data_IF_181432388072
#
_entry.id   IF_181432388072
#
_cell.length_a   1.000
_cell.length_b   1.000
_cell.length_c   1.000
_cell.angle_alpha   90.00
_cell.angle_beta   90.00
_cell.angle_gamma   90.00
#
_symmetry.space_group_name_H-M   'P 1'
#
loop_
_entity.id
_entity.type
_entity.pdbx_description
1 polymer ?
#
# COMPACT_ATOMS: atom_id res chain seq x y z
N UNK A 1 0.14 15.30 40.99
CA UNK A 1 -0.54 16.02 40.30
C UNK A 1 0.03 15.95 38.70
N UNK A 2 -0.40 15.07 38.32
CA UNK A 2 -1.84 14.61 37.85
C UNK A 2 -2.10 13.23 37.28
N UNK A 3 -2.61 12.39 37.98
CA UNK A 3 -3.24 10.98 37.27
C UNK A 3 -4.23 11.28 35.96
N UNK A 4 -3.77 10.95 34.73
CA UNK A 4 -5.03 11.28 33.67
C UNK A 4 -6.07 9.79 33.66
N UNK A 5 -7.18 10.82 33.94
CA UNK A 5 -8.37 9.96 34.06
C UNK A 5 -8.48 9.53 32.66
N UNK A 6 -8.90 8.01 32.80
CA UNK A 6 -9.36 6.99 31.54
C UNK A 6 -10.91 7.43 32.26
N UNK A 7 -12.45 7.98 30.68
CA UNK A 7 -13.33 8.05 30.55
C UNK A 7 -13.88 6.79 31.18
N UNK A 8 -15.02 6.43 31.98
CA UNK A 8 -15.50 5.18 32.01
C UNK A 8 -16.95 5.47 31.24
N UNK A 9 -16.66 4.13 30.06
CA UNK A 9 -17.70 3.63 29.21
C UNK A 9 -18.74 3.14 29.59
N UNK A 10 -20.24 3.45 29.67
CA UNK A 10 -21.77 3.72 30.28
C UNK A 10 -21.71 1.61 30.52
N UNK A 11 -21.88 0.93 31.36
CA UNK A 11 -23.01 -0.52 31.05
C UNK A 11 -24.11 0.05 30.60
N UNK A 12 -24.40 -0.92 29.12
CA UNK A 12 -25.58 -1.14 29.16
C UNK A 12 -26.28 -1.91 29.82
N UNK A 13 -27.62 -1.86 29.95
CA UNK A 13 -28.75 -2.80 31.21
C UNK A 13 -29.01 -3.86 30.41
N UNK A 14 -29.19 -4.79 31.71
CA UNK A 14 -30.26 -6.13 31.38
C UNK A 14 -31.34 -6.12 31.57
N UNK A 15 -32.17 -5.96 30.16
CA UNK A 15 -33.63 -6.19 30.16
C UNK A 15 -34.05 -6.42 29.03
N UNK A 16 -33.36 -6.87 28.10
CA UNK A 16 -33.75 -7.73 26.50
C UNK A 16 -33.81 -9.38 26.62
N UNK A 17 -33.92 -10.01 28.00
CA UNK A 17 -33.50 -11.56 27.78
C UNK A 17 -35.18 -12.11 28.38
N UNK A 18 -36.10 -11.65 28.91
CA UNK A 18 -37.45 -12.11 28.68
C UNK A 18 -37.61 -12.12 27.66
N UNK A 19 -38.23 -11.33 26.47
CA UNK A 19 -38.86 -10.99 25.59
C UNK A 19 -38.86 -12.61 24.44
N UNK A 20 -37.39 -12.80 24.63
CA UNK A 20 -37.15 -14.17 23.54
C UNK A 20 -37.22 -15.45 23.83
N UNK A 21 -38.29 -15.38 25.64
CA UNK A 21 -38.88 -17.24 25.77
C UNK A 21 -40.11 -17.20 25.27
N UNK A 22 -40.52 -16.46 24.38
CA UNK A 22 -42.38 -16.30 24.09
C UNK A 22 -42.19 -16.73 22.54
N UNK A 23 -41.09 -16.75 21.58
CA UNK A 23 -41.26 -17.18 20.13
C UNK A 23 -40.56 -18.46 19.98
N UNK A 24 -40.19 -19.21 20.94
CA UNK A 24 -40.29 -20.45 20.91
C UNK A 24 -40.34 -21.87 21.25
N UNK A 25 -41.65 -21.49 22.07
CA UNK A 25 -42.68 -22.50 22.09
C UNK A 25 -43.59 -22.45 21.48
N UNK A 26 -43.45 -23.45 19.99
CA UNK A 26 -44.92 -23.87 19.75
C UNK A 26 -45.45 -25.01 20.49
N UNK A 27 -47.08 -24.95 20.64
CA UNK A 27 -47.92 -25.76 21.13
C UNK A 27 -47.58 -27.16 20.17
N UNK A 28 -47.72 -28.20 20.89
CA UNK A 28 -47.54 -29.80 20.39
C UNK A 28 -48.92 -29.96 19.69
N UNK A 29 -48.83 -30.57 18.60
CA UNK A 29 -50.14 -31.20 18.08
C UNK A 29 -50.90 -32.10 18.40
N UNK A 30 -52.46 -31.78 18.98
CA UNK A 30 -52.99 -32.31 19.28
C UNK A 30 -53.70 -33.65 18.09
N UNK A 31 -53.14 -35.38 18.14
CA UNK A 31 -53.49 -36.42 17.51
C UNK A 31 -55.15 -36.51 18.49
N UNK A 32 -55.97 -36.80 17.27
CA UNK A 32 -57.48 -37.15 17.34
C UNK A 32 -56.85 -39.20 17.80
N UNK A 33 -57.67 -39.08 18.89
CA UNK A 33 -57.90 -40.70 19.14
C UNK A 33 -58.42 -41.67 17.65
N UNK A 34 -57.72 -42.47 17.74
CA UNK A 34 -58.27 -43.37 16.82
C UNK A 34 -58.98 -44.72 17.67
N UNK A 35 -59.95 -45.07 17.15
CA UNK A 35 -60.83 -45.95 17.57
C UNK A 35 -60.21 -47.11 17.39
N UNK A 36 -59.90 -48.25 18.42
CA UNK A 36 -59.62 -49.61 18.11
C UNK A 36 -60.52 -50.39 17.72
N UNK A 37 -60.70 -51.15 17.09
CA UNK A 37 -61.37 -52.60 16.54
C UNK A 37 -60.62 -53.80 17.14
N UNK A 38 -61.00 -54.49 18.52
CA UNK A 38 -60.37 -55.34 18.88
C UNK A 38 -59.53 -56.77 17.89
N UNK A 39 -59.01 -57.18 17.76
CA UNK A 39 -58.79 -58.55 17.41
C UNK A 39 -57.10 -59.48 18.17
N UNK A 40 -57.23 -60.08 19.14
CA UNK A 40 -56.88 -60.97 19.97
C UNK A 40 -55.13 -61.33 19.00
N UNK A 41 -54.44 -60.41 18.82
CA UNK A 41 -52.67 -60.90 18.65
C UNK A 41 -52.15 -59.63 19.19
N UNK A 42 -52.27 -58.63 20.17
CA UNK A 42 -51.88 -57.35 19.91
C UNK A 42 -50.74 -57.11 21.33
N UNK A 43 -50.15 -58.49 22.21
CA UNK A 43 -49.59 -57.99 23.45
C UNK A 43 -48.22 -58.05 22.70
N UNK A 44 -47.79 -58.63 21.40
CA UNK A 44 -46.42 -58.64 20.87
C UNK A 44 -45.72 -57.50 19.84
N UNK A 45 -46.80 -56.76 19.31
CA UNK A 45 -46.80 -56.05 18.35
C UNK A 45 -46.56 -54.58 19.20
N UNK A 46 -47.61 -54.36 20.37
CA UNK A 46 -47.80 -53.10 20.52
C UNK A 46 -46.70 -52.72 21.37
N UNK A 47 -46.14 -53.46 22.49
CA UNK A 47 -44.41 -53.19 22.36
C UNK A 47 -43.29 -53.23 21.68
N UNK A 48 -43.66 -53.38 20.74
CA UNK A 48 -42.77 -53.28 19.16
C UNK A 48 -42.62 -52.02 18.95
N UNK A 49 -44.25 -51.40 18.57
CA UNK A 49 -44.43 -49.94 18.10
C UNK A 49 -44.27 -49.12 19.03
N UNK A 50 -44.11 -49.30 20.53
CA UNK A 50 -43.88 -48.14 21.33
C UNK A 50 -42.38 -47.74 21.83
N UNK A 51 -41.94 -48.92 21.60
CA UNK A 51 -40.60 -48.95 21.14
C UNK A 51 -40.05 -48.18 20.08
N UNK A 52 -40.39 -48.83 19.16
CA UNK A 52 -40.21 -47.94 17.96
C UNK A 52 -40.99 -46.41 17.95
N UNK A 53 -41.40 -45.90 18.47
CA UNK A 53 -41.59 -44.79 18.90
C UNK A 53 -40.69 -44.10 19.76
N UNK A 54 -40.36 -45.06 20.67
CA UNK A 54 -39.28 -44.15 21.76
C UNK A 54 -37.71 -44.04 21.04
N UNK A 55 -37.55 -44.72 19.72
CA UNK A 55 -35.91 -45.03 19.29
C UNK A 55 -36.37 -43.53 18.39
N UNK A 56 -37.90 -43.66 17.27
CA UNK A 56 -37.56 -42.25 16.56
C UNK A 56 -37.94 -40.83 17.41
N UNK A 57 -38.59 -41.12 18.14
CA UNK A 57 -38.37 -39.81 19.28
C UNK A 57 -36.76 -39.23 19.82
N UNK A 58 -36.10 -40.32 20.25
CA UNK A 58 -34.93 -40.44 20.52
C UNK A 58 -33.90 -39.87 19.54
N UNK A 59 -33.99 -40.29 18.16
CA UNK A 59 -33.02 -40.14 16.97
C UNK A 59 -33.97 -38.47 16.98
N UNK A 60 -35.20 -37.89 16.56
CA UNK A 60 -35.69 -36.83 16.06
C UNK A 60 -35.29 -35.46 17.15
N UNK A 61 -34.42 -35.89 18.83
CA UNK A 61 -34.05 -35.18 19.36
C UNK A 61 -32.71 -35.15 19.27
N UNK A 62 -32.02 -36.10 18.79
CA UNK A 62 -30.25 -35.99 18.55
C UNK A 62 -30.17 -35.35 17.24
N UNK A 63 -31.31 -35.37 15.95
CA UNK A 63 -31.44 -34.62 15.01
C UNK A 63 -31.03 -33.18 15.33
N UNK A 64 -32.50 -32.93 15.97
CA UNK A 64 -32.35 -31.81 16.75
C UNK A 64 -31.08 -30.67 17.25
N UNK A 65 -30.69 -31.26 18.37
CA UNK A 65 -29.02 -31.22 19.08
C UNK A 65 -28.44 -31.02 17.86
N UNK A 66 -27.91 -31.88 17.03
CA UNK A 66 -26.80 -31.98 15.67
C UNK A 66 -27.01 -30.47 15.18
N UNK A 67 -28.64 -30.71 14.40
CA UNK A 67 -28.92 -28.97 13.93
C UNK A 67 -28.74 -27.58 14.71
N UNK A 68 -28.99 -27.53 15.99
CA UNK A 68 -28.61 -26.90 16.82
C UNK A 68 -27.46 -26.12 16.42
N UNK A 69 -26.65 -27.41 17.54
CA UNK A 69 -25.16 -27.58 17.54
C UNK A 69 -24.29 -26.90 16.38
N UNK A 70 -24.65 -27.68 14.78
CA UNK A 70 -24.19 -26.83 13.77
C UNK A 70 -24.11 -25.73 13.34
N UNK A 71 -25.66 -24.90 13.32
CA UNK A 71 -26.12 -23.69 13.41
C UNK A 71 -25.35 -22.44 14.28
N UNK A 72 -25.15 -22.99 15.67
CA UNK A 72 -24.14 -22.52 16.55
C UNK A 72 -22.71 -22.23 16.41
N UNK A 73 -22.11 -23.63 15.51
CA UNK A 73 -20.55 -23.72 14.91
C UNK A 73 -20.88 -22.40 14.44
N UNK A 74 -21.84 -22.46 13.48
CA UNK A 74 -21.84 -21.53 11.68
C UNK A 74 -21.39 -20.09 12.26
N UNK A 75 -22.92 -20.02 13.07
CA UNK A 75 -22.54 -18.45 13.97
C UNK A 75 -21.62 -17.94 14.37
N UNK A 76 -20.75 -19.13 15.55
CA UNK A 76 -19.47 -18.75 15.59
C UNK A 76 -18.18 -18.07 15.09
N UNK A 77 -18.39 -19.07 13.64
CA UNK A 77 -17.03 -19.27 13.16
C UNK A 77 -17.36 -17.81 12.05
N UNK A 78 -18.67 -17.36 11.67
CA UNK A 78 -19.10 -16.26 10.78
C UNK A 78 -18.92 -14.77 11.98
N UNK A 79 -18.86 -15.08 13.83
CA UNK A 79 -18.51 -13.92 14.20
C UNK A 79 -16.68 -13.86 14.25
N UNK A 80 -16.40 -14.92 14.44
CA UNK A 80 -14.88 -14.78 14.68
C UNK A 80 -14.29 -13.93 13.44
N UNK A 81 -14.88 -14.74 11.98
CA UNK A 81 -14.22 -13.67 10.85
C UNK A 81 -14.80 -12.79 10.74
N UNK A 82 -16.01 -11.81 11.26
CA UNK A 82 -16.14 -10.75 11.26
C UNK A 82 -14.97 -9.47 11.90
N UNK A 83 -15.13 -10.37 13.54
CA UNK A 83 -14.18 -9.86 14.43
C UNK A 83 -12.64 -9.74 13.58
N UNK A 84 -11.76 -10.55 13.27
CA UNK A 84 -10.55 -10.36 12.16
C UNK A 84 -10.65 -10.15 11.24
N UNK A 85 -11.82 -9.59 10.39
CA UNK A 85 -11.72 -8.56 9.29
C UNK A 85 -11.52 -7.64 9.82
N UNK A 86 -12.78 -6.75 11.08
CA UNK A 86 -12.83 -6.01 11.15
C UNK A 86 -11.47 -5.09 12.14
N UNK A 87 -11.34 -6.41 12.77
CA UNK A 87 -9.62 -5.77 13.88
C UNK A 87 -8.84 -6.07 12.80
N UNK A 88 -8.91 -6.45 11.80
CA UNK A 88 -7.39 -5.47 10.60
C UNK A 88 -7.62 -4.80 10.38
N UNK A 89 -9.14 -4.13 9.10
CA UNK A 89 -9.03 -3.31 9.02
C UNK A 89 -9.36 -1.91 10.27
N UNK A 90 -9.81 -2.05 11.00
CA UNK A 90 -9.52 -1.17 12.57
C UNK A 90 -7.87 -1.09 12.56
N UNK A 91 -6.76 -2.52 12.41
CA UNK A 91 -5.56 -2.00 12.45
C UNK A 91 -5.38 -1.09 11.57
N UNK A 92 -5.70 -1.16 10.32
CA UNK A 92 -5.04 -0.78 9.18
C UNK A 92 -5.18 0.47 9.13
N UNK A 93 -6.73 1.04 9.59
CA UNK A 93 -7.03 2.18 9.89
C UNK A 93 -6.41 3.18 11.24
N UNK A 94 -6.76 2.44 12.09
CA UNK A 94 -6.31 2.92 13.24
C UNK A 94 -4.36 3.47 12.76
N UNK A 95 -3.67 2.58 12.22
CA UNK A 95 -2.56 3.15 11.69
C UNK A 95 -2.20 4.09 11.15
N UNK A 96 -3.12 4.29 9.97
CA UNK A 96 -3.22 5.47 8.44
C UNK A 96 -3.43 6.41 9.78
N UNK A 97 -4.63 6.53 10.88
CA UNK A 97 -5.01 7.50 11.61
C UNK A 97 -4.26 7.89 13.08
N UNK A 98 -3.24 7.14 13.44
CA UNK A 98 -2.14 7.78 14.63
C UNK A 98 -1.32 8.16 14.08
N UNK A 99 -2.08 9.57 13.68
CA UNK A 99 -1.71 11.40 13.29
C UNK A 99 0.09 11.08 12.65
N UNK A 100 0.39 11.04 11.93
CA UNK A 100 1.37 11.36 10.64
C UNK A 100 1.87 10.81 9.98
N UNK A 101 1.69 11.14 8.94
CA UNK A 101 2.03 10.34 7.58
C UNK A 101 3.74 9.30 7.88
N UNK A 102 3.61 8.22 7.45
CA UNK A 102 5.13 7.96 7.55
C UNK A 102 5.92 9.08 7.09
N UNK A 103 7.50 8.51 7.51
CA UNK A 103 8.85 9.53 7.24
C UNK A 103 9.08 9.06 5.70
N UNK A 104 8.68 10.08 4.70
CA UNK A 104 9.02 9.83 3.11
C UNK A 104 7.73 9.96 2.88
N UNK A 105 6.53 9.66 3.34
CA UNK A 105 5.00 10.25 2.81
C UNK A 105 5.35 11.83 2.97
N UNK A 106 3.93 12.11 2.04
CA UNK A 106 4.09 13.71 1.94
C UNK A 106 2.88 14.45 3.27
N UNK A 107 3.47 14.53 4.10
CA UNK A 107 2.87 15.53 4.97
C UNK A 107 2.19 16.84 4.71
N UNK A 108 2.06 17.26 3.78
CA UNK A 108 1.89 18.44 3.47
C UNK A 108 0.27 18.30 2.49
N UNK A 109 0.24 16.95 2.02
CA UNK A 109 -1.06 16.59 1.65
C UNK A 109 -1.49 16.85 0.01
N UNK A 110 -0.24 16.63 -0.79
CA UNK A 110 -0.51 17.07 -2.10
C UNK A 110 -0.54 15.69 -2.67
N UNK A 111 0.36 14.37 -2.11
CA UNK A 111 0.24 13.62 -2.34
C UNK A 111 -0.59 12.75 -1.38
N UNK A 112 -1.55 11.51 -1.51
CA UNK A 112 -2.50 11.20 -1.10
C UNK A 112 -1.74 10.26 0.29
N UNK A 113 -1.97 9.94 1.09
CA UNK A 113 -1.05 9.18 2.28
C UNK A 113 -1.70 7.79 2.24
N UNK A 114 -2.32 7.08 1.69
CA UNK A 114 -2.29 5.61 0.91
C UNK A 114 -1.46 5.66 -0.08
N UNK A 115 -0.58 6.43 -1.07
CA UNK A 115 0.26 6.24 -2.17
C UNK A 115 1.50 5.47 -1.08
N UNK A 116 1.42 4.04 -1.80
CA UNK A 116 2.94 3.73 -1.06
C UNK A 116 2.73 2.39 -0.06
N UNK A 117 1.21 2.81 0.38
CA UNK A 117 0.95 2.21 1.51
C UNK A 117 0.54 0.72 1.38
N UNK A 118 0.63 -0.32 2.77
CA UNK A 118 1.01 -0.57 3.49
C UNK A 118 2.52 -1.01 3.01
N UNK A 119 3.57 -0.20 4.22
CA UNK A 119 5.37 -0.48 3.47
C UNK A 119 5.45 -2.19 3.66
N UNK A 120 6.04 -2.86 2.62
CA UNK A 120 6.58 -4.63 2.44
C UNK A 120 7.87 -4.38 2.66
N UNK A 121 8.59 -5.44 2.99
CA UNK A 121 9.93 -6.05 3.01
C UNK A 121 10.01 -6.44 1.05
N UNK A 122 11.08 -5.60 0.94
CA UNK A 122 11.75 -5.53 -0.05
C UNK A 122 13.19 -5.69 0.14
N UNK A 123 13.86 -6.48 -1.31
CA UNK A 123 15.05 -6.95 -1.91
C UNK A 123 15.15 -5.81 -2.53
N UNK A 124 16.40 -5.53 -2.95
CA UNK A 124 17.28 -4.76 -3.88
C UNK A 124 18.39 -5.64 -4.73
N UNK A 125 18.02 -6.26 -5.41
CA UNK A 125 19.14 -6.90 -6.63
C UNK A 125 19.40 -6.35 -7.66
N UNK A 126 20.41 -7.12 -8.54
CA UNK A 126 20.20 -6.96 -9.67
C UNK A 126 19.39 -6.75 -10.79
N UNK A 127 17.96 -7.49 -10.59
CA UNK A 127 16.93 -7.88 -11.17
C UNK A 127 15.99 -6.19 -11.25
N UNK A 128 16.14 -5.40 -10.01
CA UNK A 128 15.87 -4.15 -9.92
C UNK A 128 16.12 -3.52 -11.35
N UNK A 129 15.27 -2.01 -12.07
CA UNK A 129 14.95 -1.97 -13.04
C UNK A 129 15.84 -1.02 -13.40
N UNK A 130 16.09 -0.66 -11.65
CA UNK A 130 17.00 0.76 -11.42
C UNK A 130 18.84 0.25 -11.13
N UNK A 131 18.89 -0.88 -11.05
CA UNK A 131 20.50 -1.02 -10.91
C UNK A 131 21.08 -0.92 -11.65
N UNK A 132 22.06 -0.07 -11.21
CA UNK A 132 23.64 0.22 -12.10
C UNK A 132 24.27 -1.12 -12.16
N UNK A 133 24.84 -1.37 -13.13
CA UNK A 133 25.93 -2.34 -13.26
C UNK A 133 27.42 -1.78 -12.73
N UNK A 134 27.91 -2.54 -12.53
CA UNK A 134 28.98 -2.51 -11.58
C UNK A 134 30.32 -1.96 -13.02
N UNK A 135 30.26 -2.24 -14.19
CA UNK A 135 31.06 -1.81 -15.18
C UNK A 135 30.42 -0.73 -16.07
N UNK A 136 29.19 -0.25 -15.55
CA UNK A 136 28.37 0.82 -16.36
C UNK A 136 29.80 1.97 -16.84
N UNK A 137 30.87 2.56 -15.94
CA UNK A 137 31.30 3.32 -16.03
C UNK A 137 32.91 2.91 -16.90
N UNK A 138 33.20 1.49 -17.13
CA UNK A 138 34.38 1.48 -18.00
C UNK A 138 34.05 2.03 -19.39
N UNK A 139 33.41 2.07 -19.55
CA UNK A 139 32.42 2.42 -21.29
C UNK A 139 31.78 3.77 -21.28
N UNK A 140 31.68 4.50 -22.22
CA UNK A 140 30.94 5.64 -22.13
C UNK A 140 29.87 5.62 -22.68
N UNK A 141 29.77 4.25 -23.55
CA UNK A 141 28.08 4.05 -24.54
C UNK A 141 27.48 3.53 -23.24
N UNK A 142 28.26 2.22 -22.50
CA UNK A 142 27.27 1.93 -21.45
C UNK A 142 26.97 3.03 -20.40
N UNK A 143 27.69 4.00 -20.11
CA UNK A 143 27.35 5.06 -19.45
C UNK A 143 25.90 6.40 -19.56
N UNK A 144 26.44 5.95 -21.14
CA UNK A 144 25.23 7.09 -22.00
C UNK A 144 23.83 6.28 -21.91
N UNK A 145 23.99 5.01 -21.87
CA UNK A 145 22.54 3.69 -21.83
C UNK A 145 22.06 4.22 -20.35
N UNK A 146 22.63 3.65 -19.44
CA UNK A 146 22.60 3.71 -18.23
C UNK A 146 21.57 4.78 -18.17
N UNK A 147 22.18 6.27 -17.93
CA UNK A 147 21.68 7.71 -18.06
C UNK A 147 20.37 7.46 -18.74
N UNK A 148 20.50 7.51 -20.41
CA UNK A 148 19.36 6.96 -20.95
C UNK A 148 18.00 6.61 -20.36
N UNK A 149 18.29 5.31 -20.17
CA UNK A 149 17.26 4.35 -19.20
C UNK A 149 16.81 4.93 -18.15
N UNK A 150 17.51 5.19 -17.05
CA UNK A 150 17.14 5.94 -16.08
C UNK A 150 16.14 7.51 -16.33
N UNK A 151 16.98 8.11 -17.02
CA UNK A 151 15.94 8.95 -17.60
C UNK A 151 14.41 9.29 -17.84
N UNK A 152 13.74 8.29 -17.76
CA UNK A 152 12.62 7.95 -18.09
C UNK A 152 11.85 8.32 -16.68
N UNK A 153 12.61 8.23 -15.49
CA UNK A 153 11.82 8.27 -14.42
C UNK A 153 11.51 10.49 -14.32
N UNK A 154 12.48 10.83 -15.25
CA UNK A 154 12.08 12.27 -14.91
C UNK A 154 10.58 13.03 -15.59
N UNK A 155 9.76 12.17 -16.53
CA UNK A 155 8.08 11.85 -16.72
C UNK A 155 7.34 11.85 -15.14
N UNK A 156 8.21 11.50 -14.35
CA UNK A 156 7.29 11.48 -12.86
C UNK A 156 7.79 12.34 -11.91
N UNK A 157 8.71 13.23 -12.11
CA UNK A 157 9.14 14.23 -11.45
C UNK A 157 8.55 15.45 -11.29
N UNK A 158 7.66 15.81 -12.10
CA UNK A 158 7.17 17.15 -12.38
C UNK A 158 5.84 16.60 -12.44
N UNK A 159 4.52 17.15 -12.11
CA UNK A 159 3.36 16.90 -11.74
C UNK A 159 2.62 17.95 -11.75
N UNK A 160 1.13 18.20 -12.42
CA UNK A 160 0.55 19.55 -12.69
C UNK A 160 0.05 19.21 -11.41
N UNK A 161 -0.23 20.67 -10.78
CA UNK A 161 -1.07 20.96 -9.25
C UNK A 161 -2.71 20.98 -9.48
N UNK A 162 -3.17 21.47 -10.81
CA UNK A 162 -4.13 21.35 -11.26
C UNK A 162 -5.59 21.98 -10.11
N UNK A 163 -4.77 22.82 -9.10
CA UNK A 163 -5.85 23.55 -8.31
C UNK A 163 -5.73 22.70 -6.78
N UNK A 164 -4.70 22.13 -6.51
CA UNK A 164 -4.18 21.01 -5.35
C UNK A 164 -3.35 21.82 -4.93
N UNK A 165 -3.57 22.94 -4.43
CA UNK A 165 -1.67 23.12 -3.66
C UNK A 165 -1.73 22.28 -2.53
N UNK A 166 -0.06 21.88 -2.25
CA UNK A 166 0.00 21.36 -0.54
C UNK A 166 0.17 22.79 0.09
N UNK A 167 0.22 21.85 1.14
CA UNK A 167 0.07 22.99 2.99
C UNK A 167 1.97 23.24 3.14
N UNK A 168 2.36 24.57 2.99
CA UNK A 168 3.43 25.04 3.52
C UNK A 168 3.83 25.57 5.07
N UNK A 169 4.42 24.63 5.75
CA UNK A 169 4.77 25.10 7.16
C UNK A 169 6.35 26.40 7.20
N UNK A 170 5.88 27.95 7.16
CA UNK A 170 6.50 28.46 7.35
C UNK A 170 7.74 28.21 8.05
N UNK A 171 8.71 29.10 8.02
CA UNK A 171 10.03 29.17 8.93
C UNK A 171 9.31 29.30 10.49
N UNK A 172 8.39 30.82 10.27
CA UNK A 172 7.98 31.02 11.55
C UNK A 172 6.74 30.45 12.52
N UNK A 173 6.39 29.00 11.91
CA UNK A 173 5.72 28.03 12.17
C UNK A 173 4.02 28.33 11.62
N UNK A 174 3.67 29.35 10.99
CA UNK A 174 2.64 29.42 10.20
C UNK A 174 2.51 28.81 8.87
N UNK A 175 1.20 28.29 8.44
CA UNK A 175 0.35 27.42 7.44
C UNK A 175 0.32 28.69 6.34
N UNK A 176 0.72 28.31 5.41
CA UNK A 176 0.25 29.11 4.02
C UNK A 176 0.06 27.59 2.84
N UNK A 177 -0.82 28.27 1.95
CA UNK A 177 -0.28 26.75 0.30
C UNK A 177 1.12 27.22 -0.36
N UNK A 178 1.91 26.00 -0.72
CA UNK A 178 3.16 26.22 -1.50
C UNK A 178 3.08 26.83 -2.58
N UNK A 179 3.74 27.65 -2.95
CA UNK A 179 3.67 28.03 -4.43
C UNK A 179 4.27 27.42 -5.60
N UNK A 180 3.20 27.11 -6.50
CA UNK A 180 3.60 26.10 -7.83
C UNK A 180 4.81 26.89 -8.34
N UNK A 181 5.74 26.11 -8.86
CA UNK A 181 6.42 26.71 -10.02
C UNK A 181 5.71 26.49 -11.39
N UNK A 182 6.29 27.44 -12.45
CA UNK A 182 5.34 27.71 -13.81
C UNK A 182 5.92 26.17 -14.80
N UNK A 183 5.57 25.15 -15.65
CA UNK A 183 6.63 24.87 -17.13
C UNK A 183 6.79 25.77 -17.63
N UNK A 184 8.63 25.67 -18.44
CA UNK A 184 8.71 26.73 -18.91
C UNK A 184 7.69 27.02 -20.60
N UNK A 185 7.59 25.38 -20.63
CA UNK A 185 6.87 25.62 -21.95
C UNK A 185 5.11 25.61 -22.05
N UNK A 186 4.54 25.33 -21.23
CA UNK A 186 2.72 25.68 -21.29
C UNK A 186 2.55 26.45 -20.45
N UNK A 187 3.84 27.14 -19.14
CA UNK A 187 3.16 27.55 -18.44
C UNK A 187 2.13 26.91 -17.08
N UNK A 188 1.95 26.02 -17.07
CA UNK A 188 1.39 25.49 -16.04
C UNK A 188 1.55 25.02 -15.35
N UNK A 189 1.06 25.28 -13.38
CA UNK A 189 1.54 25.20 -12.41
C UNK A 189 1.68 23.45 -12.19
N UNK A 190 3.18 23.36 -11.46
CA UNK A 190 3.71 22.40 -11.32
C UNK A 190 4.00 22.07 -9.80
N UNK A 191 3.90 20.96 -9.36
CA UNK A 191 5.27 20.24 -8.32
C UNK A 191 6.05 19.43 -8.39
N UNK A 192 7.52 19.02 -8.15
CA UNK A 192 8.35 18.19 -8.36
C UNK A 192 7.82 17.12 -6.82
N UNK A 193 7.98 15.83 -7.03
CA UNK A 193 7.70 15.18 -6.22
C UNK A 193 9.81 14.72 -5.68
N UNK A 194 9.60 15.21 -4.67
CA UNK A 194 11.31 14.99 -4.06
C UNK A 194 11.60 13.25 -4.27
N UNK A 195 11.02 12.44 -4.08
CA UNK A 195 11.98 11.06 -4.52
C UNK A 195 12.24 10.76 -6.03
N UNK A 196 11.38 11.59 -6.82
CA UNK A 196 12.00 11.27 -8.41
C UNK A 196 13.00 12.51 -8.37
N UNK A 197 12.96 13.75 -7.61
CA UNK A 197 14.05 14.61 -7.76
C UNK A 197 15.48 13.68 -7.10
N UNK A 198 15.13 13.46 -6.20
CA UNK A 198 16.63 12.56 -5.63
C UNK A 198 16.78 11.58 -6.67
N UNK A 199 16.29 11.16 -7.21
CA UNK A 199 16.85 10.06 -8.35
C UNK A 199 17.25 10.64 -9.44
N UNK A 200 16.78 12.20 -9.83
CA UNK A 200 17.33 12.62 -10.87
C UNK A 200 18.74 13.23 -10.76
N UNK A 201 18.93 13.35 -8.69
CA UNK A 201 20.37 13.82 -8.53
C UNK A 201 20.94 12.52 -9.09
N UNK A 202 20.81 11.46 -8.65
CA UNK A 202 21.42 10.22 -8.47
C UNK A 202 21.89 10.32 -10.08
N UNK A 203 20.93 10.08 -10.47
CA UNK A 203 21.19 9.68 -12.56
C UNK A 203 22.82 10.80 -12.93
N UNK A 204 21.88 12.16 -12.36
CA UNK A 204 22.77 13.52 -12.70
C UNK A 204 24.30 13.09 -12.65
N UNK A 205 25.11 12.57 -11.49
CA UNK A 205 26.10 12.79 -10.44
C UNK A 205 26.55 11.39 -10.78
N UNK A 206 26.19 9.66 -11.00
CA UNK A 206 26.12 9.29 -12.15
C UNK A 206 26.69 8.93 -13.67
N UNK A 207 25.84 10.00 -14.17
CA UNK A 207 26.19 10.51 -15.56
C UNK A 207 27.86 11.38 -15.86
N UNK A 208 27.96 11.99 -14.74
CA UNK A 208 29.03 13.02 -14.18
C UNK A 208 29.83 12.33 -13.95
N UNK A 209 30.40 11.68 -13.52
CA UNK A 209 31.38 10.66 -13.36
C UNK A 209 31.65 9.33 -13.96
N UNK A 210 30.54 8.72 -14.72
CA UNK A 210 30.86 8.15 -15.99
C UNK A 210 31.65 8.83 -17.31
N UNK A 211 30.90 10.20 -17.63
CA UNK A 211 31.99 11.05 -18.11
C UNK A 211 33.17 11.44 -17.90
N UNK A 212 33.34 12.16 -16.59
CA UNK A 212 34.88 12.31 -16.46
C UNK A 212 35.55 11.31 -16.42
N UNK A 213 34.95 9.74 -16.00
CA UNK A 213 35.86 8.55 -15.94
C UNK A 213 36.40 8.06 -17.47
N UNK A 214 35.53 8.73 -18.03
CA UNK A 214 35.97 8.28 -20.08
C UNK A 214 36.70 9.72 -20.74
N UNK A 215 37.02 10.42 -19.78
CA UNK A 215 37.78 11.48 -20.04
C UNK A 215 37.04 12.33 -21.11
N UNK A 216 35.81 12.72 -20.93
CA UNK A 216 34.74 13.71 -21.83
C UNK A 216 34.42 14.67 -20.45
N UNK A 217 33.99 15.54 -21.44
CA UNK A 217 33.21 16.94 -20.91
C UNK A 217 32.34 16.38 -20.04
N UNK A 218 31.97 17.20 -18.70
CA UNK A 218 30.69 17.13 -17.69
C UNK A 218 29.96 17.50 -19.30
N UNK A 219 28.74 16.88 -19.16
CA UNK A 219 26.68 17.65 -19.36
C UNK A 219 26.35 17.98 -18.12
N UNK A 220 26.79 17.98 -17.31
CA UNK A 220 26.19 19.02 -15.75
C UNK A 220 27.44 20.35 -15.44
N UNK A 221 26.41 21.20 -15.29
CA UNK A 221 27.27 22.64 -14.80
C UNK A 221 27.79 22.11 -13.24
N UNK A 222 28.88 22.76 -12.71
CA UNK A 222 30.01 22.25 -11.59
C UNK A 222 28.34 22.73 -10.26
N UNK A 223 27.93 23.39 -10.47
CA UNK A 223 26.83 24.17 -9.55
C UNK A 223 25.69 23.22 -9.32
N UNK A 224 25.61 22.68 -10.59
CA UNK A 224 24.03 21.50 -10.48
C UNK A 224 24.87 19.89 -9.63
N UNK A 225 25.62 20.19 -10.04
CA UNK A 225 26.43 18.80 -8.77
C UNK A 225 26.87 18.61 -7.81
N UNK A 226 26.96 20.31 -7.33
CA UNK A 226 26.68 20.73 -5.91
C UNK A 226 25.32 20.24 -5.29
N UNK A 227 24.34 21.13 -5.63
CA UNK A 227 23.12 21.00 -5.67
C UNK A 227 22.50 19.81 -5.26
N UNK A 228 22.99 18.50 -6.48
CA UNK A 228 22.62 17.28 -6.54
C UNK A 228 22.85 16.05 -5.14
N UNK A 229 24.11 17.04 -5.04
CA UNK A 229 24.45 16.36 -3.59
C UNK A 229 24.24 16.91 -1.87
N UNK A 230 23.89 18.06 -2.24
CA UNK A 230 22.94 18.53 -1.20
C UNK A 230 21.53 18.41 -0.88
N UNK A 231 20.85 18.28 -2.16
CA UNK A 231 19.21 17.14 -2.34
C UNK A 231 19.55 15.63 -1.75
N UNK A 232 20.32 15.44 -1.97
CA UNK A 232 20.23 14.18 -1.53
C UNK A 232 21.13 13.68 -0.08
N UNK A 233 21.54 14.75 0.51
CA UNK A 233 22.54 14.95 2.22
C UNK A 233 21.11 15.16 2.75
N UNK A 234 20.19 16.20 2.34
CA UNK A 234 19.35 16.84 2.90
C UNK A 234 18.27 15.66 3.02
N UNK A 235 17.87 14.71 2.16
CA UNK A 235 17.40 13.44 1.57
C UNK A 235 17.50 12.31 3.00
N UNK A 236 18.41 12.18 2.97
CA UNK A 236 19.22 11.31 4.19
C UNK A 236 18.97 11.36 5.48
N UNK A 237 19.53 13.08 5.78
CA UNK A 237 19.03 13.61 6.96
C UNK A 237 17.76 13.99 7.34
N UNK A 238 17.28 13.78 6.33
CA UNK A 238 15.52 13.99 6.83
C UNK A 238 14.98 12.80 6.96
N UNK A 239 15.49 11.89 6.42
CA UNK A 239 14.83 10.35 6.44
C UNK A 239 14.99 9.28 7.65
N UNK A 240 16.58 9.82 8.09
CA UNK A 240 17.32 9.30 9.22
C UNK A 240 17.19 7.85 9.62
N UNK A 241 17.31 7.18 8.03
CA UNK A 241 16.98 5.41 8.22
C UNK A 241 18.05 5.19 9.07
N UNK A 242 17.38 4.24 10.37
CA UNK A 242 18.18 3.62 11.26
C UNK A 242 18.39 2.55 11.20
N UNK A 243 17.96 1.63 10.36
CA UNK A 243 17.99 -0.07 9.67
C UNK A 243 19.34 -0.38 9.68
N UNK A 244 20.23 -1.34 10.34
CA UNK A 244 20.91 -1.62 10.17
C UNK A 244 21.67 -2.73 9.11
N UNK A 245 22.62 -2.40 8.53
CA UNK A 245 23.15 -3.05 7.41
C UNK A 245 24.50 -3.90 7.47
N UNK A 246 24.53 -5.37 6.80
CA UNK A 246 25.21 -6.10 7.25
C UNK A 246 26.47 -7.02 6.11
N UNK A 247 27.65 -7.53 5.66
CA UNK A 247 27.26 -9.21 4.82
C UNK A 247 26.54 -9.78 5.02
N UNK A 248 25.74 -10.29 4.48
CA UNK A 248 24.90 -11.56 4.98
C UNK A 248 25.61 -12.89 4.91
N UNK A 249 26.10 -12.89 3.40
CA UNK A 249 27.44 -13.85 3.01
C UNK A 249 28.72 -14.43 4.04
N UNK A 250 29.03 -13.16 4.67
CA UNK A 250 30.05 -12.69 5.20
C UNK A 250 30.90 -11.79 4.84
N UNK A 251 31.79 -11.29 5.32
CA UNK A 251 32.29 -10.14 5.70
C UNK A 251 32.95 -9.58 3.80
N UNK A 252 32.65 -9.00 3.45
CA UNK A 252 33.42 -8.26 1.75
C UNK A 252 32.89 -9.57 0.68
N UNK A 253 32.08 -10.64 1.21
CA UNK A 253 31.04 -11.31 0.31
C UNK A 253 30.08 -10.82 -0.45
N UNK A 254 30.19 -10.36 -1.93
CA UNK A 254 29.18 -9.27 -2.08
C UNK A 254 29.10 -7.86 -1.70
N UNK A 255 28.15 -7.12 -2.02
CA UNK A 255 27.95 -6.00 -1.58
C UNK A 255 27.17 -5.61 0.06
N UNK A 256 27.38 -4.80 0.61
CA UNK A 256 26.94 -4.61 2.09
C UNK A 256 25.28 -4.80 1.48
N UNK A 257 24.85 -5.37 2.46
CA UNK A 257 23.09 -5.58 2.27
C UNK A 257 22.72 -6.09 0.86
N UNK A 258 23.11 -7.10 0.59
CA UNK A 258 23.46 -8.21 -0.68
C UNK A 258 22.23 -9.18 0.11
N UNK A 259 21.39 -9.85 -0.19
CA UNK A 259 20.23 -10.71 0.40
C UNK A 259 19.81 -10.16 1.28
N UNK A 260 19.98 -8.64 2.06
CA UNK A 260 18.88 -7.90 3.05
C UNK A 260 17.93 -7.20 2.89
N UNK A 261 16.97 -7.41 3.14
CA UNK A 261 15.37 -7.04 3.37
C UNK A 261 15.35 -5.47 3.67
N UNK A 262 14.62 -4.83 3.38
CA UNK A 262 14.15 -2.93 4.05
C UNK A 262 12.47 -3.44 3.97
N UNK A 263 12.38 -2.50 5.30
CA UNK A 263 11.12 -1.87 4.85
C UNK A 263 10.43 -0.86 4.31
N UNK A 264 10.20 -0.98 3.10
CA UNK A 264 9.85 0.15 2.22
C UNK A 264 8.70 0.31 1.74
N UNK A 265 8.40 1.69 1.57
CA UNK A 265 6.69 1.77 0.78
C UNK A 265 7.04 1.37 -0.69
N UNK A 266 5.59 1.28 -1.04
CA UNK A 266 5.42 1.17 -2.61
C UNK A 266 6.25 2.27 -3.49
N UNK A 267 7.42 2.15 -4.28
CA UNK A 267 7.84 3.00 -5.20
C UNK A 267 6.58 3.18 -6.43
N UNK A 268 6.52 2.02 -6.72
CA UNK A 268 5.94 1.60 -8.10
C UNK A 268 4.32 2.33 -8.14
N UNK A 269 3.34 2.42 -6.68
CA UNK A 269 2.58 2.99 -6.61
C UNK A 269 2.71 4.73 -6.64
N UNK A 270 3.73 4.84 -6.01
CA UNK A 270 3.62 6.54 -6.34
C UNK A 270 4.24 6.66 -7.61
N UNK A 271 5.10 6.56 -8.31
CA UNK A 271 5.19 6.33 -9.82
C UNK A 271 4.08 6.22 -10.55
N UNK A 272 3.14 5.30 -10.19
CA UNK A 272 1.85 5.21 -11.08
C UNK A 272 1.09 6.30 -10.51
N UNK A 273 0.88 7.09 -9.22
CA UNK A 273 0.35 8.28 -9.62
C UNK A 273 0.72 9.14 -9.86
N UNK A 274 2.09 9.71 -9.67
CA UNK A 274 3.21 10.48 -10.60
C UNK A 274 2.31 10.73 -12.32
N UNK A 275 2.52 9.66 -12.87
CA UNK A 275 2.11 9.60 -14.03
C UNK A 275 0.95 9.18 -14.74
N UNK A 276 -0.08 9.86 -13.80
CA UNK A 276 -1.12 9.35 -14.40
C UNK A 276 -2.14 10.60 -14.93
N UNK A 277 -2.84 10.24 -16.48
CA UNK A 277 -3.01 11.42 -17.16
C UNK A 277 -3.52 12.70 -16.79
N UNK A 278 -4.09 12.57 -15.72
CA UNK A 278 -4.30 13.96 -15.12
C UNK A 278 -3.43 14.70 -14.68
N UNK A 279 -2.41 13.76 -13.84
CA UNK A 279 -1.44 14.98 -13.67
C UNK A 279 0.33 14.98 -14.10
N UNK A 280 0.34 13.72 -14.60
CA UNK A 280 1.82 14.02 -15.56
C UNK A 280 2.00 14.70 -16.28
N UNK A 281 3.74 14.81 -16.58
CA UNK A 281 4.33 15.74 -17.33
C UNK A 281 4.90 14.97 -18.20
N UNK A 282 5.17 14.62 -19.58
CA UNK A 282 6.20 14.04 -20.35
C UNK A 282 7.09 15.36 -21.45
N UNK A 283 8.36 14.80 -20.96
CA UNK A 283 9.47 15.84 -21.71
C UNK A 283 9.97 15.00 -22.61
N UNK A 284 9.97 15.97 -23.77
CA UNK A 284 10.54 14.85 -24.66
C UNK A 284 12.12 15.64 -25.23
N UNK A 285 13.20 15.30 -25.24
CA UNK A 285 14.42 16.00 -25.40
C UNK A 285 14.34 16.29 -27.30
N UNK A 286 14.38 16.90 -27.47
CA UNK A 286 14.52 17.62 -28.86
C UNK A 286 15.92 18.01 -29.22
N UNK A 287 17.42 17.77 -28.41
CA UNK A 287 18.56 18.15 -28.78
C UNK A 287 18.89 17.65 -29.72
N UNK A 288 20.06 18.11 -30.93
CA UNK A 288 20.08 16.71 -31.61
C UNK A 288 21.18 15.98 -31.05
N UNK A 289 21.25 14.84 -31.89
CA UNK A 289 22.04 13.78 -31.56
C UNK A 289 23.81 14.48 -30.81
N UNK A 290 24.33 14.07 -29.91
CA UNK A 290 25.90 14.78 -30.00
C UNK A 290 25.58 15.76 -29.12
N UNK A 291 24.45 16.56 -29.04
CA UNK A 291 24.33 18.13 -28.57
C UNK A 291 25.20 17.62 -26.69
N UNK A 292 25.68 18.72 -26.54
CA UNK A 292 26.12 19.21 -25.32
C UNK A 292 25.33 19.93 -23.95
N UNK A 293 24.03 19.53 -24.51
CA UNK A 293 22.87 20.48 -23.63
C UNK A 293 21.51 19.55 -24.42
N UNK A 294 20.67 19.49 -22.95
CA UNK A 294 19.17 19.13 -23.41
C UNK A 294 18.29 19.85 -23.51
N UNK A 295 17.12 20.05 -24.61
CA UNK A 295 16.15 21.01 -24.76
C UNK A 295 14.53 19.96 -24.63
N UNK A 296 14.60 20.13 -23.60
CA UNK A 296 13.38 19.63 -23.24
C UNK A 296 12.01 20.18 -23.88
N UNK A 297 10.49 19.73 -24.94
CA UNK A 297 9.68 20.32 -24.66
C UNK A 297 8.25 19.23 -24.01
N UNK A 298 7.37 19.89 -23.39
CA UNK A 298 6.17 18.96 -23.36
C UNK A 298 5.23 18.24 -24.07
N UNK A 299 5.10 17.33 -23.65
CA UNK A 299 4.03 16.17 -24.42
C UNK A 299 2.82 16.34 -24.43
N UNK A 300 1.77 17.55 -25.06
CA UNK A 300 0.40 17.74 -24.28
C UNK A 300 -1.02 17.49 -25.40
N UNK A 301 -1.61 16.77 -25.16
CA UNK A 301 -2.39 15.63 -23.98
C UNK A 301 -1.10 14.52 -25.05
N UNK A 302 -1.45 13.87 -23.82
CA UNK A 302 -0.35 12.36 -23.89
C UNK A 302 -0.18 11.66 -24.96
N UNK A 303 0.57 10.98 -25.89
CA UNK A 303 0.17 10.23 -26.43
C UNK A 303 -0.28 9.39 -26.16
N UNK A 304 -1.13 8.56 -27.17
CA UNK A 304 -0.84 6.60 -26.81
C UNK A 304 -0.04 6.27 -26.25
N UNK A 305 -0.26 5.78 -24.64
CA UNK A 305 1.02 5.56 -23.65
C UNK A 305 0.39 3.73 -23.84
N UNK A 306 1.72 3.02 -23.73
CA UNK A 306 1.73 1.57 -23.61
C UNK A 306 1.38 1.26 -22.06
N UNK A 307 0.67 0.79 -21.67
CA UNK A 307 0.87 0.12 -20.38
C UNK A 307 1.97 0.23 -19.01
N UNK A 308 3.02 -0.20 -19.58
CA UNK A 308 4.06 -0.12 -19.00
C UNK A 308 4.31 1.67 -19.41
N UNK A 309 4.77 2.72 -20.08
CA UNK A 309 4.57 3.75 -20.15
C UNK A 309 3.73 4.48 -19.00
N UNK A 310 2.83 4.15 -19.45
CA UNK A 310 1.23 4.88 -18.44
C UNK A 310 1.83 4.55 -16.64
N UNK A 311 2.59 3.25 -16.21
CA UNK A 311 3.03 2.79 -14.74
C UNK A 311 4.35 3.73 -14.93
N UNK A 312 4.92 3.85 -15.56
CA UNK A 312 6.41 4.83 -16.06
C UNK A 312 7.22 3.75 -16.34
N UNK A 313 7.23 2.14 -16.10
CA UNK A 313 7.96 1.45 -16.44
C UNK A 313 8.74 1.35 -18.02
N UNK A 314 8.37 2.34 -19.13
CA UNK A 314 8.70 2.22 -20.47
C UNK A 314 9.11 3.80 -20.90
#
# INVERSE_FOLDING_TARGET
PDLIRVGKCKKTDSQSMEKLRSVFWQSTPKYNAVRTSQSDDDGQQEGVEEKLRSELAALESNIWCLRASLLITIVALILVTIFAVVDRVSYDKASLNCGKGHIGSDPNGFVPPEIGEPPRWTLFDSTSPYYIEEDTFYDLNKTKMMAKRLKSLHNSSNVLVNGNFADWKKPDGTLAKLPAYYSTVSYRQTYIIRSFHQMHCLISIAEEYGHRANNVSSQWAPKHIAHCLNAIREAIMCLADATPMTYVNGFAVGHVTDDQQFMCRDWSALRKWANDPVRGIRYKNIAPEGAGYDNNTEIIPFPELSELEKVGLA
#
